data_IF_321178385929
#
_entry.id   IF_321178385929
#
_cell.length_a   1.000
_cell.length_b   1.000
_cell.length_c   1.000
_cell.angle_alpha   90.00
_cell.angle_beta   90.00
_cell.angle_gamma   90.00
#
_symmetry.space_group_name_H-M   'P 1'
#
loop_
_entity.id
_entity.type
_entity.pdbx_description
1 polymer ?
#
# COMPACT_ATOMS: atom_id res chain seq x y z
N UNK A 1 25.45 57.70 -17.39
CA UNK A 1 26.37 56.56 -16.87
C UNK A 1 25.49 55.44 -16.43
N UNK A 2 25.33 54.49 -17.14
CA UNK A 2 24.15 53.92 -16.55
C UNK A 2 24.58 52.63 -16.19
N UNK A 3 23.93 51.65 -14.72
CA UNK A 3 24.81 50.43 -14.78
C UNK A 3 24.12 49.29 -15.19
N UNK A 4 24.61 48.58 -16.42
CA UNK A 4 24.64 47.32 -16.90
C UNK A 4 24.21 46.22 -15.50
N UNK A 5 22.77 45.72 -15.58
CA UNK A 5 22.51 45.38 -14.60
C UNK A 5 22.84 43.46 -14.67
N UNK A 6 23.66 42.90 -13.92
CA UNK A 6 24.29 41.40 -13.95
C UNK A 6 23.03 40.19 -14.51
N UNK A 7 23.67 39.48 -14.89
CA UNK A 7 23.22 38.13 -15.93
C UNK A 7 22.79 37.40 -14.49
N UNK A 8 23.16 37.32 -13.31
CA UNK A 8 23.11 36.89 -12.56
C UNK A 8 22.00 36.57 -11.59
N UNK A 9 20.74 36.05 -12.20
CA UNK A 9 19.52 35.90 -10.84
C UNK A 9 18.29 34.80 -11.65
N UNK A 10 19.19 33.53 -11.58
CA UNK A 10 18.01 32.46 -12.10
C UNK A 10 18.76 31.12 -12.25
N UNK A 11 19.21 30.72 -10.98
CA UNK A 11 20.37 29.72 -10.38
C UNK A 11 19.48 29.12 -8.97
N UNK A 12 18.74 29.41 -8.50
CA UNK A 12 18.47 28.84 -7.48
C UNK A 12 16.86 28.01 -7.29
N UNK A 13 16.29 28.10 -8.71
CA UNK A 13 15.26 27.07 -8.56
C UNK A 13 15.19 25.68 -9.00
N UNK A 14 16.34 24.85 -8.41
CA UNK A 14 16.29 23.45 -9.09
C UNK A 14 16.75 22.75 -7.42
N UNK A 15 16.37 23.71 -6.55
CA UNK A 15 16.68 22.20 -5.43
C UNK A 15 15.02 21.84 -4.84
N UNK A 16 14.07 20.81 -6.16
CA UNK A 16 13.19 20.67 -5.60
C UNK A 16 13.40 19.21 -4.96
N UNK A 17 12.93 18.88 -3.56
CA UNK A 17 13.29 17.67 -3.19
C UNK A 17 12.43 16.25 -4.15
N UNK A 18 13.17 16.17 -4.10
CA UNK A 18 12.72 14.40 -5.36
C UNK A 18 12.13 13.29 -4.47
N UNK A 19 12.06 13.55 -3.42
CA UNK A 19 11.40 12.68 -2.67
C UNK A 19 10.05 12.87 -2.63
N UNK A 20 9.07 12.96 -3.21
CA UNK A 20 7.74 12.85 -3.06
C UNK A 20 7.60 11.46 -2.70
N UNK A 21 6.89 10.78 -1.32
CA UNK A 21 6.09 9.40 -1.02
C UNK A 21 4.70 10.09 -1.15
N UNK A 22 4.19 9.50 -2.60
CA UNK A 22 2.95 9.50 -2.89
C UNK A 22 2.08 8.52 -2.17
N UNK A 23 1.88 8.03 -0.99
CA UNK A 23 0.73 6.91 -0.50
C UNK A 23 0.60 7.74 0.91
N UNK A 24 -0.82 7.67 1.15
CA UNK A 24 -1.23 8.21 1.99
C UNK A 24 -1.67 7.21 3.19
N UNK A 25 -1.33 5.72 3.06
CA UNK A 25 -1.07 4.54 3.88
C UNK A 25 -0.23 3.65 3.37
N UNK A 26 0.59 3.13 4.50
CA UNK A 26 1.92 2.42 4.61
C UNK A 26 1.48 1.16 4.75
N UNK A 27 2.58 0.42 4.76
CA UNK A 27 2.46 -1.33 5.95
C UNK A 27 2.38 -0.99 6.92
N UNK A 28 2.51 -0.08 8.09
CA UNK A 28 2.43 -0.37 9.23
C UNK A 28 0.79 -0.16 9.31
N UNK A 29 0.02 0.96 8.96
CA UNK A 29 -1.57 1.07 8.80
C UNK A 29 -1.75 0.09 8.61
N UNK A 30 -1.47 -0.73 7.16
CA UNK A 30 -2.08 -1.88 6.61
C UNK A 30 -1.65 -3.38 7.91
N UNK A 31 -0.99 -3.27 8.49
CA UNK A 31 -0.42 -4.35 9.51
C UNK A 31 -1.84 -4.31 10.58
N UNK A 32 -0.92 -3.08 11.13
CA UNK A 32 -2.58 -2.70 12.23
C UNK A 32 -3.96 -2.81 11.85
N UNK A 33 -4.75 -2.62 10.69
CA UNK A 33 -5.90 -2.96 10.31
C UNK A 33 -5.72 -4.27 9.88
N UNK A 34 -5.12 -4.84 9.69
CA UNK A 34 -5.12 -6.67 9.50
C UNK A 34 -5.14 -7.42 10.51
N UNK A 35 -3.92 -6.89 11.63
CA UNK A 35 -4.39 -7.21 13.03
C UNK A 35 -5.93 -6.71 13.58
N UNK A 36 -6.66 -5.90 13.33
CA UNK A 36 -8.38 -5.99 13.59
C UNK A 36 -9.24 -6.79 13.12
N UNK A 37 -8.60 -7.30 11.34
CA UNK A 37 -9.25 -8.35 10.95
C UNK A 37 -9.03 -9.51 11.56
N UNK A 38 -7.99 -10.02 11.91
CA UNK A 38 -7.89 -11.04 12.42
C UNK A 38 -8.33 -11.01 13.83
N UNK A 39 -8.54 -10.48 14.52
CA UNK A 39 -9.60 -10.27 15.95
C UNK A 39 -10.82 -10.69 15.30
N UNK A 40 -11.71 -9.86 14.33
CA UNK A 40 -12.81 -10.03 13.87
C UNK A 40 -12.74 -11.52 13.46
N UNK A 41 -12.12 -12.42 12.82
CA UNK A 41 -12.64 -13.57 11.82
C UNK A 41 -12.07 -14.58 13.10
N UNK A 42 -11.78 -14.24 14.55
CA UNK A 42 -11.20 -15.26 15.83
C UNK A 42 -12.50 -14.97 16.31
N UNK A 43 -13.52 -14.02 16.21
CA UNK A 43 -14.71 -13.99 17.10
C UNK A 43 -14.43 -13.19 18.33
N UNK A 44 -13.29 -12.68 18.42
CA UNK A 44 -12.49 -11.75 19.88
C UNK A 44 -13.84 -10.61 19.88
N UNK A 45 -13.78 -9.97 21.09
CA UNK A 45 -14.73 -8.70 21.26
C UNK A 45 -13.91 -7.56 20.27
N UNK A 46 -14.75 -6.70 19.70
CA UNK A 46 -14.53 -5.90 18.81
C UNK A 46 -15.14 -4.24 19.18
N UNK A 47 -14.67 -3.14 19.72
CA UNK A 47 -15.30 -1.55 19.14
C UNK A 47 -15.35 -1.71 17.84
N UNK A 48 -16.33 -0.40 17.73
CA UNK A 48 -16.53 -0.07 16.30
C UNK A 48 -15.27 0.68 15.56
N UNK A 49 -13.90 0.88 16.58
CA UNK A 49 -13.25 1.21 15.75
C UNK A 49 -12.36 0.00 14.89
N UNK A 50 -12.45 -1.24 15.92
CA UNK A 50 -11.70 -2.34 15.15
C UNK A 50 -12.65 -2.81 14.23
N UNK A 51 -13.92 -3.02 14.05
CA UNK A 51 -14.98 -3.08 12.82
C UNK A 51 -14.40 -2.11 11.73
N UNK A 52 -14.45 -1.41 11.68
CA UNK A 52 -14.08 -0.09 11.08
C UNK A 52 -12.73 -0.34 10.48
N UNK A 53 -11.95 -0.10 11.28
CA UNK A 53 -10.49 -1.00 10.49
C UNK A 53 -9.91 -2.41 9.88
N UNK A 54 -10.73 -3.52 10.36
CA UNK A 54 -11.08 -4.36 9.55
C UNK A 54 -11.82 -4.31 8.35
N UNK A 55 -12.67 -3.21 8.55
CA UNK A 55 -13.47 -3.37 6.90
C UNK A 55 -12.69 -2.00 6.19
N UNK A 56 -11.71 -1.48 6.56
CA UNK A 56 -10.55 -0.41 5.39
C UNK A 56 -9.46 -1.60 5.12
N UNK A 57 -8.89 -2.50 5.58
CA UNK A 57 -8.02 -3.06 5.25
C UNK A 57 -8.94 -4.35 3.95
N UNK A 58 -9.91 -4.78 4.06
CA UNK A 58 -10.79 -5.86 3.36
C UNK A 58 -11.29 -4.68 1.96
N UNK A 59 -11.21 -3.65 2.37
CA UNK A 59 -11.38 -2.68 1.31
C UNK A 59 -10.49 -2.28 0.26
N UNK A 60 -9.16 -1.68 1.11
CA UNK A 60 -8.35 -1.59 0.64
C UNK A 60 -7.80 -2.55 -0.14
N UNK A 61 -7.86 -3.87 0.57
CA UNK A 61 -6.59 -4.94 -0.40
C UNK A 61 -7.60 -5.37 -1.91
N UNK A 62 -8.88 -5.06 -1.65
CA UNK A 62 -9.88 -5.50 -3.03
C UNK A 62 -9.86 -4.09 -4.06
N UNK A 63 -10.13 -2.83 -3.33
CA UNK A 63 -9.47 -1.57 -4.44
C UNK A 63 -7.95 -2.00 -5.11
N UNK A 64 -7.09 -2.27 -4.32
CA UNK A 64 -5.42 -2.64 -5.01
C UNK A 64 -5.50 -3.91 -5.82
N UNK A 65 -6.95 -4.83 -6.04
CA UNK A 65 -6.76 -6.20 -6.38
C UNK A 65 -7.47 -5.80 -7.65
N UNK A 66 -8.43 -4.54 -7.49
CA UNK A 66 -9.65 -4.81 -9.12
C UNK A 66 -8.55 -3.68 -10.07
N UNK A 67 -7.47 -2.85 -9.30
CA UNK A 67 -6.89 -2.27 -10.00
C UNK A 67 -5.67 -2.80 -10.89
N UNK A 68 -5.02 -4.15 -10.32
CA UNK A 68 -3.68 -4.57 -10.50
C UNK A 68 -4.21 -6.12 -11.03
N UNK A 69 -5.10 -6.65 -11.02
CA UNK A 69 -5.59 -7.67 -11.39
C UNK A 69 -5.29 -8.36 -13.16
N UNK A 70 -4.55 -9.11 -13.62
CA UNK A 70 -4.43 -9.14 -14.68
C UNK A 70 -3.21 -8.47 -15.49
N UNK A 71 -2.56 -7.73 -14.77
CA UNK A 71 -1.58 -6.66 -15.05
C UNK A 71 0.16 -7.07 -14.14
N UNK A 72 -0.98 -6.71 -13.07
CA UNK A 72 0.55 -7.15 -11.50
C UNK A 72 0.69 -7.86 -11.21
N UNK A 73 -0.61 -8.87 -11.29
CA UNK A 73 -0.86 -10.29 -10.64
C UNK A 73 -1.65 -11.39 -11.41
N UNK A 74 -1.74 -12.16 -11.22
CA UNK A 74 -2.80 -13.45 -12.25
C UNK A 74 -3.53 -14.38 -11.44
N UNK A 75 -4.39 -13.70 -10.31
CA UNK A 75 -5.08 -14.94 -9.51
C UNK A 75 -5.75 -15.82 -10.56
N UNK A 76 -5.90 -17.03 -9.85
CA UNK A 76 -7.53 -17.97 -10.76
C UNK A 76 -8.74 -17.57 -10.58
N UNK A 77 -9.33 -17.35 -11.77
CA UNK A 77 -10.83 -17.29 -11.34
C UNK A 77 -11.23 -17.22 -10.16
N UNK A 78 -12.18 -16.78 -9.78
CA UNK A 78 -13.55 -16.07 -8.82
C UNK A 78 -11.98 -16.15 -6.98
N UNK A 79 -11.17 -15.93 -6.89
CA UNK A 79 -10.61 -15.54 -5.99
C UNK A 79 -11.34 -15.18 -5.12
N UNK A 80 -11.48 -15.55 -3.54
CA UNK A 80 -12.39 -14.64 -2.26
C UNK A 80 -11.37 -13.42 -2.04
N UNK A 81 -12.26 -12.85 -1.43
CA UNK A 81 -11.34 -11.73 -0.97
C UNK A 81 -10.70 -11.69 0.23
N UNK A 82 -11.09 -12.84 1.56
CA UNK A 82 -10.56 -13.30 2.40
C UNK A 82 -9.10 -14.16 2.08
N UNK A 83 -9.55 -14.66 0.84
CA UNK A 83 -7.73 -15.38 0.40
C UNK A 83 -6.91 -14.42 -0.02
N UNK A 84 -6.95 -13.00 -0.03
CA UNK A 84 -6.43 -11.95 -0.81
C UNK A 84 -5.83 -11.30 0.72
N UNK A 85 -6.55 -10.99 1.66
CA UNK A 85 -6.47 -10.38 2.80
C UNK A 85 -5.68 -10.99 3.84
N UNK A 86 -5.70 -12.82 3.36
CA UNK A 86 -4.75 -13.40 4.14
C UNK A 86 -3.52 -13.69 3.76
N UNK A 87 -3.16 -13.47 2.57
CA UNK A 87 -2.33 -13.98 1.75
C UNK A 87 -1.48 -11.91 2.18
N UNK A 88 -1.94 -11.41 2.07
CA UNK A 88 -1.48 -9.44 2.43
C UNK A 88 -0.97 -9.79 3.73
N UNK A 89 -1.63 -10.11 5.26
CA UNK A 89 -1.65 -10.11 6.02
C UNK A 89 -0.14 -10.80 6.33
N UNK A 90 -0.10 -11.93 5.99
CA UNK A 90 0.94 -12.92 5.53
C UNK A 90 2.69 -12.18 5.45
N UNK A 91 2.20 -11.85 4.29
CA UNK A 91 3.34 -11.10 3.76
C UNK A 91 3.89 -9.22 4.67
N UNK A 92 2.83 -9.17 5.38
CA UNK A 92 2.84 -7.75 6.39
C UNK A 92 4.40 -8.33 7.26
N UNK A 93 3.52 -9.84 8.14
CA UNK A 93 4.31 -10.06 9.09
C UNK A 93 5.43 -10.68 9.03
N UNK A 94 5.61 -11.24 7.60
CA UNK A 94 6.97 -11.80 7.54
C UNK A 94 8.37 -10.80 6.82
N UNK A 95 7.73 -9.58 6.51
CA UNK A 95 8.02 -8.71 6.29
C UNK A 95 8.45 -6.93 6.99
N UNK A 96 8.90 -7.15 8.12
CA UNK A 96 8.24 -6.20 8.82
C UNK A 96 9.47 -4.66 8.56
N UNK A 97 10.29 -4.95 8.31
CA UNK A 97 11.63 -3.96 7.55
C UNK A 97 10.50 -3.25 6.21
N UNK A 98 9.47 -3.80 5.88
CA UNK A 98 9.50 -3.00 4.46
C UNK A 98 8.37 -2.36 4.91
N UNK A 99 7.54 -2.40 5.65
CA UNK A 99 6.21 -1.96 6.64
C UNK A 99 6.25 -0.60 6.50
N UNK A 100 7.29 0.34 6.08
CA UNK A 100 7.50 1.61 6.01
C UNK A 100 7.40 2.16 4.39
N UNK A 101 7.10 1.08 3.50
CA UNK A 101 6.40 1.21 1.97
C UNK A 101 5.31 1.63 2.63
N UNK A 102 4.77 2.11 0.75
CA UNK A 102 3.40 2.61 0.21
C UNK A 102 2.47 1.07 0.09
N UNK A 103 1.24 0.88 1.40
CA UNK A 103 0.57 0.09 0.81
C UNK A 103 0.10 -0.54 -0.14
N UNK A 104 -0.01 0.06 -1.50
CA UNK A 104 -0.86 -0.48 -2.42
C UNK A 104 0.68 -1.13 -2.70
N UNK A 105 1.91 -0.61 -2.79
CA UNK A 105 2.85 -1.66 -3.80
C UNK A 105 3.46 -2.73 -2.98
N UNK A 106 3.01 -2.65 -1.57
CA UNK A 106 2.74 -3.97 -0.49
C UNK A 106 1.89 -5.10 -0.79
N UNK A 107 1.38 -5.05 -0.88
CA UNK A 107 -0.49 -5.61 -1.36
C UNK A 107 -0.23 -5.99 -2.83
N UNK A 108 0.53 -5.53 -3.54
CA UNK A 108 0.76 -5.79 -4.93
C UNK A 108 1.78 -6.55 -5.28
N UNK A 109 2.71 -6.44 -4.24
CA UNK A 109 4.31 -7.49 -4.60
C UNK A 109 3.57 -8.42 -3.24
N UNK A 110 2.91 -8.57 -2.61
CA UNK A 110 2.81 -9.83 -1.63
C UNK A 110 1.37 -10.51 -2.54
N UNK A 111 0.64 -10.15 -3.98
CA UNK A 111 -0.49 -10.71 -4.86
C UNK A 111 0.93 -11.30 -5.80
N UNK A 112 1.11 -10.58 -6.28
CA UNK A 112 2.66 -11.35 -7.35
C UNK A 112 3.19 -12.00 -7.21
N UNK A 113 3.99 -12.33 -5.56
CA UNK A 113 4.89 -13.64 -5.39
C UNK A 113 3.63 -14.37 -5.15
N UNK A 114 2.59 -14.36 -4.74
CA UNK A 114 1.61 -15.56 -4.94
C UNK A 114 1.01 -15.70 -6.29
N UNK A 115 0.81 -15.19 -6.69
CA UNK A 115 -0.29 -14.92 -8.15
C UNK A 115 0.90 -14.57 -9.03
N UNK A 116 1.91 -15.47 -9.72
CA UNK A 116 2.96 -14.09 -10.82
C UNK A 116 2.23 -14.62 -12.09
N UNK A 117 2.21 -13.45 -12.96
CA UNK A 117 1.20 -13.45 -14.63
C UNK A 117 2.57 -14.51 -15.06
N UNK A 118 2.05 -15.17 -16.11
CA UNK A 118 2.47 -15.60 -17.25
C UNK A 118 3.18 -14.70 -18.18
N UNK A 119 4.33 -14.99 -18.89
CA UNK A 119 5.01 -13.59 -19.52
C UNK A 119 4.16 -14.53 -20.88
#
# INVERSE_FOLDING_TARGET
MGFTMKKTLALFSALIPLYSVAGFYNGNDLDYWASSLSKSNKGLPLTASNESDASAFQGYVAGVYDTGEGVLFCPPERSALKQMTDIVTDYLIKHPEKRNAQGADLVSIALSEKFPCKK
#
